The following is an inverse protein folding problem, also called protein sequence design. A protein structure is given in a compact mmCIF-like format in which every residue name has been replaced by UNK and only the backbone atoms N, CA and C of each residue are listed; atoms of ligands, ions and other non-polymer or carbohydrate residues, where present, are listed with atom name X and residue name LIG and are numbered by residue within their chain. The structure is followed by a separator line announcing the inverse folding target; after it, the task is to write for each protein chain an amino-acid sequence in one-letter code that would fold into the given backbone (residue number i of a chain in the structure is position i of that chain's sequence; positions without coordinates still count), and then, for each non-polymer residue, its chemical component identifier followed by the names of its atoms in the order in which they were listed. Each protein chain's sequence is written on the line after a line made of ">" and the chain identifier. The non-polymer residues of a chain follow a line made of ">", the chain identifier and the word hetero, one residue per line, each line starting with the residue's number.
data_IF_157396566301
#
_entry.id   IF_157396566301
#
_cell.length_a   1.000
_cell.length_b   1.000
_cell.length_c   1.000
_cell.angle_alpha   90.00
_cell.angle_beta   90.00
_cell.angle_gamma   90.00
#
_symmetry.space_group_name_H-M   'P 1'
#
loop_
_entity.id
_entity.type
_entity.pdbx_description
1 polymer ?
#
# COMPACT_ATOMS: atom_id res chain seq x y z
N UNK A 1 -21.02 4.82 2.41
CA UNK A 1 -20.57 4.97 3.44
C UNK A 1 -20.86 6.75 3.76
N UNK A 2 -21.46 7.50 4.66
CA UNK A 2 -21.42 8.98 4.22
C UNK A 2 -20.18 9.77 4.39
N UNK A 3 -20.12 11.07 3.90
CA UNK A 3 -18.83 11.45 4.04
C UNK A 3 -18.62 11.96 5.72
N UNK A 4 -19.26 12.10 6.46
CA UNK A 4 -19.24 12.67 8.06
C UNK A 4 -18.77 11.40 8.51
N UNK A 5 -19.11 10.37 8.15
CA UNK A 5 -18.47 9.19 8.69
C UNK A 5 -17.09 8.53 7.90
N UNK A 6 -16.84 9.03 7.29
CA UNK A 6 -15.36 8.87 6.45
C UNK A 6 -14.66 9.63 7.65
N UNK A 7 -14.90 11.27 7.68
CA UNK A 7 -13.91 12.15 8.17
C UNK A 7 -14.08 11.65 9.65
N UNK A 8 -14.76 11.62 10.63
CA UNK A 8 -14.78 10.76 11.84
C UNK A 8 -13.83 9.48 11.90
N UNK A 9 -14.01 8.99 10.82
CA UNK A 9 -12.73 7.33 11.34
C UNK A 9 -11.54 8.26 10.63
N UNK A 10 -11.47 9.08 9.77
CA UNK A 10 -9.97 9.50 9.48
C UNK A 10 -9.18 10.45 10.50
N UNK A 11 -10.05 11.58 11.27
CA UNK A 11 -9.73 12.30 12.62
C UNK A 11 -9.13 11.51 13.68
N UNK A 12 -9.86 10.54 13.90
CA UNK A 12 -9.51 9.78 15.28
C UNK A 12 -8.53 8.93 14.83
N UNK A 13 -8.03 7.91 14.02
CA UNK A 13 -7.30 7.22 13.31
C UNK A 13 -5.87 7.86 12.74
N UNK A 14 -6.03 8.95 12.50
CA UNK A 14 -5.05 9.52 12.02
C UNK A 14 -4.00 10.12 12.82
N UNK A 15 -4.69 10.98 13.86
CA UNK A 15 -4.35 12.11 14.75
C UNK A 15 -3.99 12.92 14.20
N UNK A 16 -3.98 14.23 14.62
CA UNK A 16 -3.70 16.12 14.14
C UNK A 16 -3.18 16.16 13.19
N UNK A 17 -1.87 15.33 13.11
CA UNK A 17 -0.70 15.94 12.09
C UNK A 17 -1.14 15.44 10.56
N UNK A 18 -0.87 13.81 10.60
CA UNK A 18 -1.66 13.22 9.65
C UNK A 18 -2.27 13.46 8.90
N UNK A 19 -3.86 13.73 9.45
CA UNK A 19 -5.42 14.20 9.29
C UNK A 19 -5.12 15.28 8.75
N UNK A 20 -4.53 16.51 8.49
CA UNK A 20 -3.88 17.59 8.10
C UNK A 20 -3.23 17.60 7.07
N UNK A 21 -2.72 16.96 6.78
CA UNK A 21 -1.99 16.12 5.68
C UNK A 21 -2.99 15.69 4.61
N UNK A 22 -3.66 14.16 4.85
CA UNK A 22 -4.69 14.02 4.09
C UNK A 22 -5.64 14.95 3.64
N UNK A 23 -6.21 16.29 4.64
CA UNK A 23 -7.11 17.17 4.51
C UNK A 23 -6.44 18.27 3.53
N UNK A 24 -5.12 18.40 2.79
CA UNK A 24 -4.74 19.04 2.04
C UNK A 24 -4.94 18.92 0.58
N UNK A 25 -5.33 17.66 1.12
CA UNK A 25 -5.79 16.49 -1.03
C UNK A 25 -7.83 16.90 -0.75
N UNK A 26 -8.01 17.60 -1.74
CA UNK A 26 -9.12 17.60 -1.54
C UNK A 26 -10.30 16.76 -2.29
N UNK A 27 -10.19 15.43 -1.71
CA UNK A 27 -10.33 14.22 -2.76
C UNK A 27 -11.53 13.31 -1.68
N UNK A 28 -12.68 13.30 -1.67
CA UNK A 28 -13.22 12.28 -1.09
C UNK A 28 -13.28 11.28 -2.02
N UNK A 29 -12.98 10.65 -3.05
CA UNK A 29 -13.03 9.08 -3.18
C UNK A 29 -11.58 8.35 -2.73
N UNK A 30 -10.63 9.61 -2.79
CA UNK A 30 -9.45 8.89 -2.34
C UNK A 30 -9.34 8.84 -0.20
N UNK A 31 -9.97 9.82 0.56
CA UNK A 31 -10.44 9.99 1.43
C UNK A 31 -11.40 8.53 2.16
N UNK A 32 -12.48 8.10 1.29
CA UNK A 32 -13.03 7.06 0.88
C UNK A 32 -12.75 5.90 0.75
N UNK A 33 -11.76 5.72 0.10
CA UNK A 33 -10.23 4.79 -0.24
C UNK A 33 -9.31 3.88 1.11
N UNK A 34 -9.29 4.98 1.81
CA UNK A 34 -7.91 5.32 2.77
C UNK A 34 -8.58 4.83 3.97
N UNK A 35 -9.76 5.52 4.40
CA UNK A 35 -10.84 5.06 5.29
C UNK A 35 -11.34 3.85 5.35
N UNK A 36 -11.73 3.20 4.35
CA UNK A 36 -12.33 1.77 4.00
C UNK A 36 -11.44 0.66 4.37
N UNK A 37 -9.96 1.15 4.11
CA UNK A 37 -8.49 0.24 4.72
C UNK A 37 -8.40 0.24 5.82
N UNK A 38 -8.24 1.45 6.36
CA UNK A 38 -7.39 1.46 7.73
C UNK A 38 -8.32 1.26 8.59
N UNK A 39 -10.60 1.21 8.19
CA UNK A 39 -11.09 0.08 9.14
C UNK A 39 -10.98 -1.16 9.00
N UNK A 40 -10.72 -1.74 7.56
CA UNK A 40 -10.07 -3.26 7.45
C UNK A 40 -9.17 -3.89 7.75
N UNK A 41 -8.01 -3.24 7.62
CA UNK A 41 -6.76 -3.26 8.15
C UNK A 41 -6.13 -3.00 9.33
N UNK A 42 -7.18 -2.48 10.10
CA UNK A 42 -7.13 -2.01 11.60
C UNK A 42 -5.53 -1.40 12.21
N UNK A 43 -4.89 -1.17 11.46
CA UNK A 43 -3.15 -0.82 11.83
C UNK A 43 -3.20 -0.19 13.02
N UNK A 44 -2.66 -0.07 14.15
CA UNK A 44 -2.17 0.46 15.17
C UNK A 44 -1.99 2.00 14.78
N UNK A 45 -1.12 2.23 13.83
CA UNK A 45 -1.38 3.83 13.36
C UNK A 45 -0.91 4.37 11.62
N UNK A 46 -1.15 5.02 11.55
CA UNK A 46 -1.43 5.66 10.65
C UNK A 46 -0.05 6.56 10.27
N UNK A 47 0.63 6.64 8.92
CA UNK A 47 1.30 7.49 8.50
C UNK A 47 0.61 8.35 7.36
N UNK A 48 0.68 9.39 6.85
CA UNK A 48 0.91 10.03 5.49
C UNK A 48 1.54 10.59 5.19
N UNK A 49 2.56 10.22 3.93
CA UNK A 49 3.77 10.88 3.68
C UNK A 49 3.58 11.66 2.87
N UNK A 50 4.35 12.78 2.83
CA UNK A 50 3.66 14.08 1.98
C UNK A 50 5.47 14.02 1.09
N UNK A 51 5.87 13.33 0.77
CA UNK A 51 7.45 13.09 -0.10
C UNK A 51 8.11 14.12 0.75
N UNK A 52 8.23 14.41 1.92
CA UNK A 52 9.24 15.42 2.57
C UNK A 52 10.87 14.86 2.95
N UNK A 53 11.82 15.31 2.89
CA UNK A 53 12.84 14.59 3.25
C UNK A 53 12.77 13.95 5.09
N UNK A 54 11.79 14.43 5.39
CA UNK A 54 11.79 14.36 6.78
C UNK A 54 11.16 12.98 6.88
N UNK A 55 10.20 12.93 5.91
CA UNK A 55 8.91 11.68 5.90
C UNK A 55 9.63 10.64 5.31
N UNK A 56 10.19 11.15 3.78
CA UNK A 56 11.36 9.51 3.40
C UNK A 56 12.51 9.05 4.59
N UNK A 57 13.27 10.30 5.19
CA UNK A 57 14.08 9.53 6.12
C UNK A 57 13.48 8.93 7.21
N UNK A 58 12.17 9.15 8.03
CA UNK A 58 11.56 8.44 8.68
C UNK A 58 11.07 6.99 8.16
N UNK A 59 10.64 6.98 6.74
CA UNK A 59 10.49 5.75 6.27
C UNK A 59 11.41 4.57 6.13
N UNK A 60 13.06 5.30 6.16
CA UNK A 60 14.19 4.43 5.22
C UNK A 60 14.69 4.36 7.38
N UNK A 61 14.35 5.08 8.52
CA UNK A 61 14.63 4.41 9.92
C UNK A 61 13.53 3.43 10.42
N UNK A 62 12.38 3.58 9.72
CA UNK A 62 11.78 2.17 10.12
C UNK A 62 11.73 1.35 9.85
N UNK A 63 12.28 1.20 8.33
CA UNK A 63 12.72 -0.20 7.57
C UNK A 63 14.13 -1.23 8.35
N UNK A 64 14.73 -0.01 9.03
CA UNK A 64 15.58 -0.74 10.05
C UNK A 64 14.89 -0.92 11.35
N UNK A 65 14.34 0.26 11.60
CA UNK A 65 13.78 -0.24 13.31
C UNK A 65 12.77 -1.32 13.11
N UNK A 66 12.31 -1.77 12.50
CA UNK A 66 11.02 -2.97 12.12
C UNK A 66 11.72 -4.28 11.88
N UNK A 67 12.74 -4.23 11.30
CA UNK A 67 14.04 -5.21 11.01
C UNK A 67 13.62 -6.03 9.65
N UNK A 68 12.76 -4.62 9.01
CA UNK A 68 12.88 -4.91 7.12
C UNK A 68 13.93 -5.12 6.66
N UNK A 69 15.16 -3.96 7.23
CA UNK A 69 16.65 -3.86 6.47
C UNK A 69 17.06 -3.93 7.66
N UNK A 70 18.33 -4.24 6.78
CA UNK A 70 19.67 -3.48 7.96
C UNK A 70 21.20 -3.07 7.54
N UNK A 71 21.93 -2.12 8.32
CA UNK A 71 22.47 -0.89 7.59
C UNK A 71 24.08 -1.97 7.09
N UNK A 72 24.22 -1.45 5.91
CA UNK A 72 25.68 -1.88 5.61
C UNK A 72 26.97 -0.71 5.93
N UNK A 73 28.22 -1.18 5.70
CA UNK A 73 28.92 -0.39 5.78
C UNK A 73 29.03 0.36 5.15
N UNK A 74 28.66 0.69 3.99
CA UNK A 74 28.40 2.28 3.33
C UNK A 74 27.40 2.94 2.95
N UNK A 75 27.94 4.60 3.59
CA UNK A 75 26.79 5.41 4.59
C UNK A 75 25.96 5.23 3.76
N UNK A 76 24.12 5.27 3.92
CA UNK A 76 22.80 5.48 3.37
C UNK A 76 22.22 3.93 2.65
N UNK A 77 23.55 2.84 3.02
CA UNK A 77 22.76 1.11 1.77
C UNK A 77 22.66 0.90 2.90
N UNK A 78 21.58 -0.56 2.69
CA UNK A 78 20.72 -1.28 3.82
C UNK A 78 20.68 -2.23 2.52
N UNK A 79 20.34 -3.62 3.33
CA UNK A 79 20.09 -4.67 2.66
C UNK A 79 18.80 -5.25 3.78
N UNK A 80 18.23 -5.85 2.58
CA UNK A 80 16.90 -6.76 2.80
C UNK A 80 17.23 -8.18 2.22
N UNK A 81 16.66 -8.98 3.44
CA UNK A 81 16.29 -10.24 2.38
C UNK A 81 15.07 -10.97 2.55
N UNK A 82 14.64 -11.66 1.41
CA UNK A 82 13.21 -12.09 1.56
C UNK A 82 13.23 -13.88 2.60
N UNK A 83 12.29 -14.38 2.85
CA UNK A 83 12.12 -15.35 2.64
C UNK A 83 12.61 -16.83 1.93
N UNK A 84 13.03 -17.97 2.10
CA UNK A 84 13.57 -18.95 1.49
C UNK A 84 12.50 -19.17 0.01
N UNK A 85 10.84 -19.30 0.53
CA UNK A 85 9.85 -19.49 -0.15
C UNK A 85 9.12 -17.97 -0.91
N UNK A 86 9.69 -16.79 -0.70
CA UNK A 86 9.18 -15.64 -0.61
C UNK A 86 10.38 -14.65 -2.10
N UNK A 87 10.90 -15.76 -3.03
CA UNK A 87 12.37 -14.70 -3.64
C UNK A 87 11.73 -13.86 -5.38
N UNK A 88 10.60 -14.91 -5.68
CA UNK A 88 9.96 -14.85 -6.73
C UNK A 88 8.47 -14.04 -6.96
N UNK A 89 8.20 -13.11 -8.18
CA UNK A 89 6.82 -13.03 -8.31
C UNK A 89 6.17 -14.68 -8.44
N UNK A 90 4.78 -14.54 -7.83
CA UNK A 90 3.82 -15.85 -8.10
C UNK A 90 3.14 -15.81 -9.08
N UNK A 91 3.07 -16.89 -9.99
CA UNK A 91 1.68 -16.54 -11.09
C UNK A 91 0.78 -17.14 -10.83
N UNK A 92 0.74 -18.25 -9.79
CA UNK A 92 -0.15 -18.73 -9.39
C UNK A 92 -1.23 -18.93 -8.42
N UNK A 93 -0.73 -17.25 -7.76
CA UNK A 93 -1.53 -16.98 -6.81
C UNK A 93 -1.43 -15.58 -6.98
N UNK A 94 -1.24 -15.01 -8.63
CA UNK A 94 -1.77 -13.48 -9.17
C UNK A 94 -3.00 -13.90 -9.93
N UNK A 95 -4.07 -13.14 -9.96
CA UNK A 95 -5.17 -13.26 -10.30
C UNK A 95 -5.86 -12.12 -10.85
N UNK A 96 -6.28 -12.14 -11.96
CA UNK A 96 -7.39 -11.05 -12.26
C UNK A 96 -8.34 -11.57 -12.00
N UNK A 97 -9.72 -10.16 -11.23
CA UNK A 97 -10.63 -10.34 -10.72
C UNK A 97 -11.63 -9.81 -11.83
N UNK A 98 -12.31 -10.97 -12.69
CA UNK A 98 -13.70 -10.47 -13.62
C UNK A 98 -14.74 -10.65 -12.92
N UNK A 99 -15.51 -10.19 -13.90
CA UNK A 99 -16.98 -10.23 -13.47
C UNK A 99 -17.27 -11.83 -13.79
N UNK A 100 -18.27 -12.35 -13.54
CA UNK A 100 -18.85 -13.75 -13.77
C UNK A 100 -19.30 -13.71 -15.52
N UNK A 101 -18.31 -14.92 -15.92
CA UNK A 101 -18.94 -15.23 -17.58
C UNK A 101 -17.58 -14.25 -18.48
N UNK A 102 -16.76 -13.49 -17.85
CA UNK A 102 -15.77 -13.02 -18.75
C UNK A 102 -14.63 -14.12 -19.15
N UNK A 103 -13.83 -13.82 -20.37
CA UNK A 103 -12.64 -15.03 -20.21
C UNK A 103 -12.10 -13.67 -20.76
N UNK A 104 -10.85 -13.77 -20.55
CA UNK A 104 -9.38 -12.75 -21.08
C UNK A 104 -8.56 -14.48 -21.41
N UNK A 105 -8.98 -15.61 -21.68
CA UNK A 105 -7.54 -16.39 -22.20
C UNK A 105 -7.08 -17.61 -21.04
N UNK A 106 -7.00 -18.72 -21.76
CA UNK A 106 -6.16 -19.69 -20.75
C UNK A 106 -4.43 -19.69 -20.25
N UNK A 107 -4.03 -18.13 -20.85
CA UNK A 107 -3.08 -17.80 -20.59
C UNK A 107 -2.83 -16.79 -18.96
N UNK A 108 -4.07 -16.03 -19.08
CA UNK A 108 -4.30 -15.11 -17.72
C UNK A 108 -5.15 -15.65 -16.68
N UNK A 109 -4.40 -15.83 -15.53
CA UNK A 109 -5.27 -16.47 -14.50
C UNK A 109 -6.29 -15.69 -13.94
N UNK A 110 -7.56 -15.70 -14.36
CA UNK A 110 -8.72 -14.86 -14.12
C UNK A 110 -9.22 -15.70 -12.34
N UNK A 111 -9.85 -15.53 -11.70
CA UNK A 111 -11.28 -15.69 -10.91
C UNK A 111 -12.37 -14.94 -11.04
N UNK A 112 -13.25 -15.04 -10.56
CA UNK A 112 -14.33 -14.56 -10.26
C UNK A 112 -14.33 -13.00 -9.11
N UNK A 113 -14.81 -12.02 -9.70
CA UNK A 113 -14.26 -10.61 -9.09
C UNK A 113 -14.92 -11.00 -7.62
N UNK A 114 -16.33 -11.27 -7.31
CA UNK A 114 -16.78 -11.46 -5.88
C UNK A 114 -16.11 -12.27 -4.91
N UNK A 115 -15.92 -13.17 -5.66
CA UNK A 115 -15.05 -14.24 -4.64
C UNK A 115 -13.98 -13.75 -4.32
N UNK A 116 -12.96 -13.79 -5.20
CA UNK A 116 -11.98 -12.78 -5.06
C UNK A 116 -11.83 -11.24 -4.48
N UNK A 117 -12.97 -10.48 -4.17
CA UNK A 117 -12.73 -9.87 -3.42
C UNK A 117 -13.25 -10.64 -1.77
N UNK A 118 -13.82 -11.40 -1.62
CA UNK A 118 -14.60 -11.99 -0.67
C UNK A 118 -13.17 -12.55 0.01
N UNK A 119 -12.43 -13.23 -0.82
CA UNK A 119 -11.22 -13.96 -0.04
C UNK A 119 -10.00 -12.88 0.12
N UNK A 120 -10.11 -11.89 0.06
CA UNK A 120 -9.10 -10.89 0.23
C UNK A 120 -8.98 -9.95 1.21
N UNK A 121 -10.48 -9.62 1.11
CA UNK A 121 -10.95 -8.87 2.45
C UNK A 121 -11.26 -10.15 3.75
N UNK A 122 -11.58 -11.10 3.49
CA UNK A 122 -11.15 -12.03 4.77
C UNK A 122 -9.78 -12.58 5.19
N UNK A 123 -8.72 -12.35 4.13
CA UNK A 123 -7.51 -12.37 4.53
C UNK A 123 -6.70 -10.82 5.19
N UNK A 124 -7.25 -9.93 4.34
CA UNK A 124 -6.82 -8.70 5.25
C UNK A 124 -7.62 -8.05 6.53
N UNK A 125 -8.51 -8.77 6.86
CA UNK A 125 -9.28 -8.23 8.02
C UNK A 125 -8.57 -7.96 9.33
N UNK A 126 -7.99 -7.25 9.85
CA UNK A 126 -7.00 -6.93 10.96
C UNK A 126 -5.72 -7.19 10.75
N UNK A 127 -5.17 -7.40 9.41
CA UNK A 127 -3.70 -7.94 8.33
C UNK A 127 -2.94 -7.20 9.62
N UNK A 128 -3.20 -5.87 9.79
CA UNK A 128 -1.83 -4.81 10.07
C UNK A 128 -1.97 -4.37 11.87
N UNK A 129 -2.91 -5.02 12.53
CA UNK A 129 -2.88 -5.17 13.86
C UNK A 129 -1.63 -4.82 14.56
N UNK A 130 -1.22 -3.80 15.37
CA UNK A 130 -0.19 -3.77 16.04
C UNK A 130 0.91 -2.68 15.12
N UNK A 131 0.86 -2.65 13.50
CA UNK A 131 1.37 -2.01 12.83
C UNK A 131 1.09 -0.66 12.56
N UNK A 132 2.48 0.14 12.01
CA UNK A 132 2.16 0.79 11.31
C UNK A 132 1.55 1.06 9.39
N UNK A 133 0.69 1.67 9.16
CA UNK A 133 -0.06 1.94 7.93
C UNK A 133 0.32 3.15 7.03
N UNK A 134 1.59 2.82 6.34
CA UNK A 134 2.16 4.21 5.54
C UNK A 134 1.18 4.41 4.46
N UNK A 135 0.57 5.52 4.23
CA UNK A 135 -0.36 6.12 3.31
C UNK A 135 0.87 7.11 2.29
N UNK A 136 1.28 6.14 0.93
CA UNK A 136 1.98 6.72 -0.12
C UNK A 136 1.49 7.66 -1.36
N UNK A 137 2.12 8.50 -1.77
CA UNK A 137 1.25 9.10 -3.20
C UNK A 137 3.00 9.38 -4.13
N UNK A 138 2.30 8.64 -5.22
CA UNK A 138 3.14 8.49 -6.62
C UNK A 138 2.74 9.00 -7.57
N UNK A 139 3.78 9.50 -8.99
CA UNK A 139 2.61 9.61 -10.02
C UNK A 139 3.74 8.27 -11.40
N UNK A 140 2.93 7.97 -11.73
CA UNK A 140 3.25 7.23 -12.65
C UNK A 140 3.08 8.03 -14.29
N UNK A 141 4.85 8.81 -14.54
CA UNK A 141 4.40 9.89 -15.75
C UNK A 141 5.60 10.65 -14.98
N UNK A 142 6.61 11.69 -15.36
CA UNK A 142 6.40 13.38 -15.12
C UNK A 142 5.29 13.99 -14.64
N UNK A 143 5.34 14.32 -13.43
CA UNK A 143 4.14 15.28 -12.68
C UNK A 143 3.43 16.37 -13.74
N UNK A 144 2.90 17.04 -13.59
CA UNK A 144 2.33 18.29 -14.35
C UNK A 144 1.95 17.73 -15.89
N UNK A 145 2.11 16.18 -16.39
CA UNK A 145 1.53 16.30 -17.63
C UNK A 145 0.37 15.52 -17.85
N UNK A 146 -0.29 15.87 -19.13
CA UNK A 146 -1.68 15.55 -19.33
C UNK A 146 -1.64 14.04 -19.14
N UNK A 147 -0.49 13.26 -19.47
CA UNK A 147 -0.44 11.74 -19.18
C UNK A 147 -0.04 10.79 -18.15
N UNK A 148 0.31 12.14 -16.95
CA UNK A 148 -0.19 11.71 -15.08
C UNK A 148 -0.87 11.16 -14.95
N UNK A 149 -0.17 9.64 -14.57
CA UNK A 149 -1.61 8.65 -13.74
C UNK A 149 -0.95 8.71 -12.24
N UNK A 150 -2.09 9.55 -11.45
CA UNK A 150 -1.50 9.50 -9.91
C UNK A 150 -2.24 8.04 -8.83
N UNK A 151 -0.87 7.72 -8.21
CA UNK A 151 -1.34 6.49 -7.05
C UNK A 151 -1.17 6.34 -6.76
N UNK A 152 -2.31 5.81 -5.71
CA UNK A 152 -2.25 5.84 -4.52
C UNK A 152 -1.72 4.27 -3.38
N UNK A 153 -0.69 4.25 -2.66
CA UNK A 153 -0.35 3.00 -1.94
C UNK A 153 -0.60 2.99 -0.69
N UNK A 154 -0.97 1.94 0.14
CA UNK A 154 -0.99 1.47 1.58
C UNK A 154 -0.70 0.22 1.52
N UNK A 155 0.66 0.69 2.94
CA UNK A 155 1.55 -0.33 3.08
C UNK A 155 1.80 -0.87 4.33
N UNK A 156 1.81 -1.63 5.16
CA UNK A 156 2.04 -2.25 6.53
C UNK A 156 3.70 -2.56 6.12
N UNK A 157 4.45 -2.37 5.15
CA UNK A 157 5.88 -2.66 5.30
C UNK A 157 6.34 -1.16 4.49
N UNK A 158 7.70 -1.02 5.77
CA UNK A 158 8.28 -0.12 5.84
C UNK A 158 9.69 -0.62 4.63
N UNK A 159 9.88 -1.66 4.44
CA UNK A 159 11.01 -1.93 3.22
C UNK A 159 9.42 -1.33 2.10
N UNK A 160 8.97 -1.89 2.07
CA UNK A 160 7.92 -1.66 0.22
C UNK A 160 7.92 0.02 0.55
N UNK A 161 7.66 0.60 1.48
CA UNK A 161 7.38 2.15 1.22
C UNK A 161 8.94 2.76 0.67
N UNK A 162 9.64 2.28 1.61
CA UNK A 162 11.32 2.70 1.02
C UNK A 162 11.44 2.45 0.08
N UNK A 163 11.69 1.05 -0.66
CA UNK A 163 11.77 1.08 -2.21
C UNK A 163 11.26 1.53 -2.89
N UNK A 164 9.37 1.45 -2.98
CA UNK A 164 8.87 2.60 -3.89
C UNK A 164 9.31 3.86 -4.17
N UNK A 165 10.01 4.34 -2.79
CA UNK A 165 10.74 6.22 -2.96
C UNK A 165 11.44 5.89 -4.38
N UNK A 166 12.75 4.76 -4.09
CA UNK A 166 13.34 4.48 -5.16
C UNK A 166 13.05 4.42 -7.00
N UNK A 167 11.91 3.78 -6.98
CA UNK A 167 11.12 2.79 -8.03
C UNK A 167 10.70 4.10 -9.00
N UNK A 168 9.43 4.91 -8.19
CA UNK A 168 8.54 5.78 -8.68
C UNK A 168 8.95 7.09 -7.85
N UNK A 169 8.01 7.94 -8.89
CA UNK A 169 8.04 9.48 -8.64
C UNK A 169 6.99 10.07 -7.19
N UNK A 170 7.79 10.84 -6.50
CA UNK A 170 6.50 11.12 -5.78
C UNK A 170 5.20 11.81 -5.87
N UNK A 171 4.32 11.89 -5.59
CA UNK A 171 3.19 12.16 -5.92
C UNK A 171 2.20 12.86 -5.00
N UNK A 172 2.72 13.29 -3.51
CA UNK A 172 1.69 14.37 -3.22
C UNK A 172 1.52 15.33 -3.37
N UNK A 173 2.32 16.16 -3.80
CA UNK A 173 2.06 17.30 -3.88
C UNK A 173 1.54 17.41 -5.75
N UNK A 174 1.58 16.63 -6.35
CA UNK A 174 0.28 16.04 -7.76
C UNK A 174 -0.87 16.06 -6.96
N UNK A 175 -1.35 15.04 -6.19
CA UNK A 175 -2.41 14.85 -5.63
C UNK A 175 -3.15 15.84 -4.86
N UNK A 176 -2.35 17.33 -4.34
CA UNK A 176 -2.87 18.17 -3.64
C UNK A 176 -2.65 19.33 -4.87
N UNK A 177 -2.45 19.02 -6.30
CA UNK A 177 -2.61 20.10 -7.27
C UNK A 177 -3.73 19.71 -7.56
N UNK A 178 -4.14 18.52 -7.75
CA UNK A 178 -5.02 17.89 -9.05
C UNK A 178 -6.67 18.16 -8.17
N UNK A 179 -6.44 17.71 -6.93
CA UNK A 179 -7.89 17.86 -5.71
C UNK A 179 -8.61 16.74 -6.14
N UNK A 180 -9.71 17.46 -6.63
CA UNK A 180 -10.82 16.09 -6.71
C UNK A 180 -11.07 15.19 -8.16
N UNK A 181 -9.69 15.31 -8.46
CA UNK A 181 -9.31 14.08 -9.39
C UNK A 181 -10.02 12.80 -9.56
N UNK A 182 -10.38 12.40 -10.78
CA UNK A 182 -11.72 11.12 -10.41
C UNK A 182 -10.91 9.76 -10.47
N UNK A 183 -9.82 10.22 -10.81
CA UNK A 183 -8.92 8.78 -11.45
C UNK A 183 -7.56 8.76 -10.94
N UNK A 184 -7.59 7.47 -10.26
CA UNK A 184 -5.96 7.34 -9.78
C UNK A 184 -5.85 5.83 -9.47
N UNK A 185 -4.83 5.42 -9.27
CA UNK A 185 -4.62 3.77 -9.45
C UNK A 185 -4.48 3.78 -7.51
N UNK A 186 -5.24 2.69 -7.10
CA UNK A 186 -4.95 1.81 -5.79
C UNK A 186 -4.25 0.64 -5.77
N UNK A 187 -3.38 0.88 -4.79
CA UNK A 187 -2.51 0.12 -4.42
C UNK A 187 -2.65 -0.33 -2.78
N UNK A 188 -2.88 -1.57 -2.33
CA UNK A 188 -3.12 -2.36 -0.81
C UNK A 188 -2.57 -3.54 -0.69
N UNK A 189 -1.17 -2.64 -0.28
CA UNK A 189 -0.11 -4.12 0.56
C UNK A 189 -0.71 -4.37 1.60
N UNK A 190 -0.20 -5.51 2.26
CA UNK A 190 -0.07 -5.80 3.58
C UNK A 190 1.34 -7.23 3.18
N UNK A 191 2.46 -7.18 4.07
CA UNK A 191 3.74 -8.19 4.16
C UNK A 191 3.16 -9.06 5.46
N UNK A 192 1.84 -9.28 6.04
CA UNK A 192 1.56 -9.78 6.35
C UNK A 192 1.81 -10.24 8.08
N UNK A 193 1.91 -11.57 8.54
CA UNK A 193 2.82 -11.91 10.04
C UNK A 193 4.48 -12.36 9.56
N UNK A 194 5.21 -11.55 9.96
CA UNK A 194 6.50 -12.01 9.81
C UNK A 194 7.19 -12.66 11.19
N UNK A 195 8.03 -13.83 10.56
CA UNK A 195 8.80 -14.65 11.37
C UNK A 195 10.55 -13.92 11.59
N UNK A 196 10.81 -14.44 12.75
CA UNK A 196 12.42 -14.04 12.56
C UNK A 196 13.11 -14.97 11.77
N UNK A 197 13.84 -14.25 11.27
CA UNK A 197 14.98 -15.10 10.13
C UNK A 197 16.78 -14.56 10.31
N UNK A 198 17.63 -14.92 9.71
CA UNK A 198 19.27 -14.66 9.36
C UNK A 198 19.58 -12.98 9.84
N UNK A 199 20.19 -12.78 10.31
CA UNK A 199 21.17 -11.66 10.84
C UNK A 199 19.76 -10.67 11.87
N UNK A 200 18.88 -11.51 12.28
CA UNK A 200 17.64 -10.63 13.04
C UNK A 200 16.58 -10.24 12.35
N UNK A 201 16.63 -9.92 10.98
CA UNK A 201 15.57 -9.45 10.51
C UNK A 201 14.21 -10.25 10.14
N UNK A 202 13.30 -9.89 9.46
CA UNK A 202 11.73 -10.62 9.79
C UNK A 202 11.52 -10.77 8.39
N UNK A 203 11.31 -11.60 7.97
CA UNK A 203 9.90 -12.63 6.50
C UNK A 203 9.17 -12.76 7.13
N UNK A 204 8.44 -12.79 6.14
CA UNK A 204 6.71 -13.77 5.43
C UNK A 204 6.70 -14.85 6.24
N UNK A 205 5.97 -14.43 6.87
CA UNK A 205 5.43 -16.05 7.53
C UNK A 205 4.80 -17.22 7.06
N UNK A 206 3.37 -16.49 6.70
CA UNK A 206 2.49 -17.11 6.54
C UNK A 206 2.67 -17.17 4.73
N UNK A 207 3.12 -17.72 3.81
CA UNK A 207 3.78 -18.00 2.50
C UNK A 207 2.73 -18.55 2.13
N UNK A 208 1.99 -19.61 2.20
CA UNK A 208 0.43 -20.15 1.55
C UNK A 208 -0.37 -19.00 1.36
N UNK A 209 -0.65 -17.88 2.34
CA UNK A 209 -1.77 -17.11 2.18
C UNK A 209 -1.54 -15.59 1.26
N UNK A 210 -0.23 -15.56 0.43
CA UNK A 210 -0.06 -14.85 -0.37
C UNK A 210 -0.67 -14.54 -1.53
N UNK A 211 -1.54 -13.26 -1.80
CA UNK A 211 -1.77 -13.29 -2.99
C UNK A 211 -1.65 -11.88 -3.57
N UNK A 212 -2.39 -11.60 -4.88
CA UNK A 212 -1.60 -10.43 -6.26
C UNK A 212 -3.20 -10.62 -6.59
N UNK A 213 -3.93 -9.81 -6.13
CA UNK A 213 -5.28 -9.97 -6.85
C UNK A 213 -5.09 -8.22 -7.35
N UNK A 214 -5.79 -8.44 -9.13
CA UNK A 214 -5.83 -7.30 -9.67
C UNK A 214 -7.26 -7.17 -10.26
N UNK A 215 -8.19 -5.81 -9.49
CA UNK A 215 -9.41 -5.85 -9.82
C UNK A 215 -9.51 -4.43 -10.60
N UNK A 216 -10.09 -4.87 -12.31
CA UNK A 216 -9.90 -4.12 -13.64
C UNK A 216 -11.10 -3.22 -13.12
N UNK A 217 -12.22 -3.53 -12.51
CA UNK A 217 -13.35 -2.41 -12.26
C UNK A 217 -12.78 -1.22 -11.49
N UNK A 218 -12.39 -1.61 -10.52
CA UNK A 218 -11.76 -0.90 -9.44
C UNK A 218 -11.05 -0.02 -9.29
N UNK A 219 -9.95 -0.82 -10.22
CA UNK A 219 -8.55 0.00 -10.85
C UNK A 219 -7.71 -0.15 -9.21
N UNK A 220 -7.92 -1.11 -8.72
CA UNK A 220 -7.05 -1.52 -7.12
C UNK A 220 -6.44 -3.17 -8.04
N UNK A 221 -4.92 -2.62 -6.84
CA UNK A 221 -4.20 -4.16 -6.70
C UNK A 221 -3.99 -3.92 -5.50
#
# INVERSE_FOLDING_TARGET
>A
MNQKRITDILNVRLGKENYQKLMRINNPKLHQFIAKYVRLCNPAKVFICTDSPEDIQYIREAAIRNKEEAKLAIEGHTVHFDGYYDQARDKENTKYLVPKGVNLGAEINTMDREEGIKEINDILKNIMAGRELYVKFFCLGPTNSKFSIPCVQLTDSSYVAHSEDLLYRQGYEEFVRLGNYKRFFKFLHSQGELTEAGLGLRVSKNIEKRRIYIDLQDEII
#
